data_IF_297038154299
#
_entry.id   IF_297038154299
#
_cell.length_a   1.000
_cell.length_b   1.000
_cell.length_c   1.000
_cell.angle_alpha   90.00
_cell.angle_beta   90.00
_cell.angle_gamma   90.00
#
_symmetry.space_group_name_H-M   'P 1'
#
loop_
_entity.id
_entity.type
_entity.pdbx_description
1 polymer ?
#
# COMPACT_ATOMS: atom_id res chain seq x y z
N UNK A 1 -18.94 -4.51 -22.19
CA UNK A 1 -19.20 -2.54 -22.66
C UNK A 1 -18.18 -1.54 -22.95
N UNK A 2 -17.25 -2.45 -23.81
CA UNK A 2 -16.24 -1.77 -24.57
C UNK A 2 -15.18 -0.99 -23.91
N UNK A 3 -15.25 -1.08 -22.57
CA UNK A 3 -14.36 -0.48 -21.69
C UNK A 3 -13.17 -1.14 -21.61
N UNK A 4 -11.70 -0.82 -21.57
CA UNK A 4 -10.31 -1.27 -21.47
C UNK A 4 -9.80 -0.96 -20.61
N UNK A 5 -10.50 -0.42 -19.21
CA UNK A 5 -9.73 0.06 -18.10
C UNK A 5 -10.13 -1.11 -17.15
N UNK A 6 -8.97 -1.84 -16.62
CA UNK A 6 -9.34 -2.76 -15.65
C UNK A 6 -9.97 -2.84 -14.52
N UNK A 7 -10.43 -1.52 -13.97
CA UNK A 7 -10.49 -0.70 -12.67
C UNK A 7 -10.87 0.31 -12.51
N UNK A 8 -11.40 1.03 -10.91
CA UNK A 8 -11.70 2.52 -10.54
C UNK A 8 -9.93 2.76 -10.73
N UNK A 9 -8.90 2.61 -10.52
CA UNK A 9 -8.06 2.95 -10.19
C UNK A 9 -7.07 3.67 -11.46
N UNK A 10 -7.24 2.28 -12.75
CA UNK A 10 -6.67 2.82 -13.69
C UNK A 10 -7.37 3.69 -14.41
N UNK A 11 -8.97 4.05 -14.54
CA UNK A 11 -10.04 4.99 -15.19
C UNK A 11 -9.23 6.67 -14.40
N UNK A 12 -9.19 6.94 -12.83
CA UNK A 12 -9.53 7.77 -12.44
C UNK A 12 -7.60 8.17 -12.86
N UNK A 13 -6.74 7.72 -12.49
CA UNK A 13 -5.45 7.91 -13.07
C UNK A 13 -5.44 8.50 -14.50
N UNK A 14 -5.37 7.88 -15.64
CA UNK A 14 -6.14 8.62 -16.82
C UNK A 14 -6.71 9.50 -16.68
N UNK A 15 -7.44 9.83 -16.17
CA UNK A 15 -8.67 10.78 -15.97
C UNK A 15 -8.02 12.27 -15.46
N UNK A 16 -6.89 12.16 -14.63
CA UNK A 16 -6.22 13.05 -13.66
C UNK A 16 -4.76 13.50 -14.27
N UNK A 17 -4.42 12.58 -15.51
CA UNK A 17 -3.31 12.36 -16.32
C UNK A 17 -1.73 12.34 -14.66
N UNK A 18 -2.53 11.09 -13.88
CA UNK A 18 -1.47 10.51 -12.47
C UNK A 18 -0.64 9.62 -13.45
N UNK A 19 0.53 9.72 -13.37
CA UNK A 19 1.81 9.05 -14.23
C UNK A 19 1.96 8.08 -12.90
N UNK A 20 1.28 8.19 -11.95
CA UNK A 20 2.15 7.28 -11.15
C UNK A 20 1.17 6.92 -9.70
N UNK A 21 0.19 5.76 -9.60
CA UNK A 21 -0.99 5.51 -8.34
C UNK A 21 -0.05 4.51 -7.56
N UNK A 22 -0.47 4.06 -6.31
CA UNK A 22 -0.11 2.84 -5.49
C UNK A 22 -1.49 3.02 -4.54
N UNK A 23 -1.62 1.32 -4.73
CA UNK A 23 -2.61 0.79 -3.94
C UNK A 23 -2.02 0.47 -2.83
N UNK A 24 -2.78 1.40 -1.54
CA UNK A 24 -2.49 1.07 0.03
C UNK A 24 -3.74 0.25 0.73
N UNK A 25 -3.80 -0.96 1.17
CA UNK A 25 -4.72 -1.63 2.50
C UNK A 25 -4.14 -0.59 3.66
N UNK A 26 -6.06 -0.41 4.67
CA UNK A 26 -6.01 0.54 5.23
C UNK A 26 -6.90 -0.25 6.40
N UNK A 27 -6.47 -0.68 7.86
CA UNK A 27 -7.03 -1.32 8.80
C UNK A 27 -6.72 -0.58 9.99
N UNK A 28 -7.37 0.06 10.75
CA UNK A 28 -7.16 0.62 11.84
C UNK A 28 -5.14 1.10 11.92
N UNK A 29 -4.07 0.80 12.59
CA UNK A 29 -3.14 1.00 12.27
C UNK A 29 -2.44 0.30 11.91
N UNK A 30 -3.28 -0.78 11.21
CA UNK A 30 -2.28 -1.70 10.09
C UNK A 30 -2.14 -0.97 8.35
N UNK A 31 -1.41 -0.96 7.79
CA UNK A 31 -1.50 0.03 6.52
C UNK A 31 -0.33 -0.30 5.66
N UNK A 32 -0.63 -1.24 4.44
CA UNK A 32 0.37 -1.44 3.64
C UNK A 32 -0.10 -0.86 2.21
N UNK A 33 0.67 -0.57 1.57
CA UNK A 33 1.52 -0.36 0.12
C UNK A 33 1.82 -1.32 -0.68
N UNK A 34 1.30 -1.67 -2.38
CA UNK A 34 1.96 -2.20 -2.89
C UNK A 34 2.93 -1.66 -4.28
N UNK A 35 3.93 -2.20 -4.40
CA UNK A 35 4.56 -1.91 -5.63
C UNK A 35 4.13 -2.36 -6.62
N UNK A 36 3.76 -3.45 -6.96
CA UNK A 36 2.61 -4.14 -8.02
C UNK A 36 1.60 -4.50 -7.03
N UNK A 37 0.16 -4.44 -8.33
CA UNK A 37 -0.75 -4.70 -7.37
C UNK A 37 -1.65 -6.21 -8.71
N UNK A 38 -2.47 -5.85 -9.83
CA UNK A 38 -2.91 -7.04 -10.49
C UNK A 38 -2.20 -7.29 -11.21
N UNK A 39 -1.30 -8.67 -11.19
CA UNK A 39 -0.86 -9.12 -12.52
C UNK A 39 -0.08 -10.19 -12.51
N UNK A 40 0.33 -11.00 -13.07
CA UNK A 40 1.43 -12.55 -12.30
C UNK A 40 2.54 -12.44 -11.75
N UNK A 41 2.60 -13.03 -11.25
CA UNK A 41 3.80 -13.11 -10.06
C UNK A 41 5.03 -13.05 -10.52
N UNK A 42 5.37 -13.61 -12.10
CA UNK A 42 6.47 -13.07 -13.16
C UNK A 42 6.78 -11.59 -13.02
N UNK A 43 5.85 -11.52 -13.88
CA UNK A 43 5.40 -9.93 -14.04
C UNK A 43 5.38 -8.86 -12.58
N UNK A 44 5.18 -9.08 -11.37
CA UNK A 44 5.09 -8.55 -10.24
C UNK A 44 6.52 -8.29 -9.97
N UNK A 45 7.78 -9.57 -10.36
CA UNK A 45 9.34 -9.51 -9.91
C UNK A 45 9.90 -8.15 -10.85
N UNK A 46 9.57 -8.68 -11.93
CA UNK A 46 10.05 -7.51 -13.32
C UNK A 46 9.70 -6.01 -12.30
N UNK A 47 8.72 -5.82 -12.10
CA UNK A 47 8.43 -4.49 -12.20
C UNK A 47 8.85 -4.13 -10.32
N UNK A 48 9.18 -4.93 -9.69
CA UNK A 48 9.92 -4.18 -8.47
C UNK A 48 11.60 -3.71 -8.78
N UNK A 49 11.60 -2.39 -9.28
CA UNK A 49 12.77 -1.72 -9.78
C UNK A 49 13.04 -0.61 -9.12
N UNK A 50 13.82 0.05 -8.27
CA UNK A 50 14.17 1.14 -7.65
C UNK A 50 13.24 2.53 -7.67
N UNK A 51 13.09 2.74 -8.87
CA UNK A 51 12.84 3.76 -9.27
C UNK A 51 11.13 3.41 -8.40
N UNK A 52 10.79 2.46 -9.53
CA UNK A 52 8.75 2.31 -8.74
C UNK A 52 8.92 1.88 -7.01
N UNK A 53 9.76 1.12 -6.93
CA UNK A 53 9.71 0.92 -5.10
C UNK A 53 9.85 2.43 -4.20
N UNK A 54 11.14 3.20 -4.93
CA UNK A 54 11.30 5.01 -4.34
C UNK A 54 9.87 5.46 -4.54
N UNK A 55 9.30 5.87 -5.57
CA UNK A 55 7.79 5.96 -5.95
C UNK A 55 6.60 5.79 -4.64
N UNK A 56 6.68 4.41 -4.77
CA UNK A 56 5.71 3.71 -3.49
C UNK A 56 6.27 4.48 -2.43
N UNK A 57 7.40 4.18 -2.01
CA UNK A 57 7.98 4.84 -0.77
C UNK A 57 7.17 6.52 -0.44
N UNK A 58 7.59 7.07 -1.61
CA UNK A 58 7.11 8.62 -1.00
C UNK A 58 5.35 8.75 -1.02
N UNK A 59 5.21 7.95 -2.15
CA UNK A 59 3.49 7.84 -1.86
C UNK A 59 2.92 8.04 -0.61
N UNK A 60 3.29 6.22 -0.18
CA UNK A 60 3.29 5.87 0.97
C UNK A 60 3.55 7.31 2.72
N UNK A 61 4.25 7.19 2.25
CA UNK A 61 5.01 8.58 3.63
C UNK A 61 3.81 10.10 3.49
N UNK A 62 3.81 10.67 2.13
CA UNK A 62 2.86 11.31 1.86
C UNK A 62 1.37 10.99 2.49
N UNK A 63 0.90 9.81 2.23
CA UNK A 63 -0.31 9.40 3.11
C UNK A 63 -0.23 8.85 4.10
N UNK A 64 0.73 8.91 4.74
CA UNK A 64 0.71 8.78 6.40
C UNK A 64 0.68 10.27 7.25
N UNK A 65 1.06 11.09 6.22
CA UNK A 65 0.82 12.49 6.66
C UNK A 65 -0.21 12.79 7.11
N UNK A 66 -1.00 12.75 5.68
CA UNK A 66 -2.59 13.21 5.27
C UNK A 66 -3.10 12.68 6.60
N UNK A 67 -2.52 11.47 7.35
CA UNK A 67 -3.26 10.84 7.89
C UNK A 67 -2.68 11.00 9.58
N UNK A 68 -2.67 12.03 9.57
CA UNK A 68 -2.27 12.71 10.73
C UNK A 68 -0.68 12.45 11.43
N UNK A 69 0.03 11.55 10.89
CA UNK A 69 1.06 10.96 11.04
C UNK A 69 2.40 11.88 10.91
N UNK A 70 2.51 12.74 11.96
CA UNK A 70 3.48 13.72 11.99
C UNK A 70 5.34 13.02 11.59
N UNK A 71 5.78 12.27 11.86
CA UNK A 71 6.71 11.60 11.88
C UNK A 71 6.48 9.92 11.53
N UNK A 72 6.18 9.49 9.75
CA UNK A 72 6.09 8.22 9.76
C UNK A 72 7.14 7.53 9.91
N UNK A 73 7.36 6.29 10.24
CA UNK A 73 8.27 4.99 9.96
C UNK A 73 7.43 4.16 9.19
N UNK A 74 8.50 3.94 7.97
CA UNK A 74 7.97 2.91 7.26
C UNK A 74 9.33 1.58 7.30
N UNK A 75 8.44 0.70 7.00
CA UNK A 75 9.51 -0.63 6.52
C UNK A 75 9.33 -0.86 5.08
N UNK A 76 10.22 -1.59 4.00
CA UNK A 76 10.16 -2.29 3.08
C UNK A 76 10.26 -3.14 3.18
N UNK A 77 9.28 -4.30 2.81
CA UNK A 77 9.19 -5.75 2.39
C UNK A 77 10.24 -6.27 1.72
N UNK A 78 11.54 -7.76 1.55
CA UNK A 78 12.17 -8.28 0.53
C UNK A 78 11.14 -8.72 -0.51
N UNK A 79 11.64 -9.15 -1.63
CA UNK A 79 10.94 -10.04 -2.58
C UNK A 79 10.96 -11.09 -1.79
N UNK A 80 12.12 -11.19 -2.40
CA UNK A 80 12.92 -12.98 -1.65
C UNK A 80 12.21 -13.38 -0.05
N UNK A 81 11.89 -14.30 -0.08
CA UNK A 81 12.63 -15.51 1.10
C UNK A 81 13.31 -14.33 2.05
N UNK A 82 13.38 -14.33 3.26
CA UNK A 82 14.30 -13.66 4.05
C UNK A 82 15.29 -12.44 3.62
N UNK A 83 14.57 -11.71 2.62
CA UNK A 83 15.23 -10.40 2.25
C UNK A 83 16.55 -10.98 1.04
N UNK A 84 16.25 -11.89 0.34
CA UNK A 84 17.53 -12.38 -0.34
C UNK A 84 18.32 -13.25 0.36
N UNK A 85 18.45 -13.06 1.99
CA UNK A 85 19.62 -14.37 2.53
C UNK A 85 20.93 -13.76 2.17
N UNK A 86 21.35 -12.73 1.92
CA UNK A 86 22.60 -12.12 1.47
C UNK A 86 23.35 -12.23 0.16
N UNK A 87 21.90 -12.31 -0.81
CA UNK A 87 22.12 -13.07 -1.94
C UNK A 87 22.09 -14.61 -2.79
N UNK A 88 21.58 -14.91 -1.63
CA UNK A 88 21.38 -16.67 -1.95
C UNK A 88 20.01 -16.62 -2.51
N UNK A 89 19.31 -16.42 -1.76
CA UNK A 89 17.58 -16.42 -2.50
C UNK A 89 17.17 -15.60 -4.22
N UNK A 90 18.27 -14.58 -4.29
CA UNK A 90 18.07 -13.48 -5.28
C UNK A 90 19.02 -12.48 -4.50
N UNK A 91 19.12 -11.41 -5.73
CA UNK A 91 19.93 -10.05 -5.46
C UNK A 91 18.82 -8.76 -5.72
N UNK A 92 17.69 -8.88 -6.30
CA UNK A 92 16.91 -7.63 -5.92
C UNK A 92 17.10 -6.98 -4.75
N UNK A 93 16.82 -7.23 -3.78
CA UNK A 93 17.00 -6.60 -2.38
C UNK A 93 18.41 -6.13 -2.40
N UNK A 94 19.64 -5.96 -2.92
CA UNK A 94 20.82 -5.49 -3.26
C UNK A 94 20.84 -4.66 -4.16
N UNK A 95 20.35 -4.66 -5.54
CA UNK A 95 19.74 -4.23 -6.92
C UNK A 95 19.10 -3.26 -6.91
N UNK A 96 17.95 -3.46 -6.08
CA UNK A 96 16.36 -2.61 -6.90
C UNK A 96 16.24 -1.97 -5.26
N UNK A 97 15.96 -3.07 -3.89
CA UNK A 97 15.08 -2.30 -2.84
C UNK A 97 16.11 -1.68 -1.67
N UNK A 98 17.23 -1.95 -1.32
CA UNK A 98 18.13 -1.01 -0.90
C UNK A 98 18.61 -0.32 -1.01
N UNK A 99 19.20 -0.23 -2.29
CA UNK A 99 19.39 1.20 -2.92
C UNK A 99 17.91 2.21 -3.26
N UNK A 100 16.52 1.99 -3.51
CA UNK A 100 15.35 2.51 -3.09
C UNK A 100 15.17 2.95 -1.65
N UNK A 101 15.44 2.24 -0.61
CA UNK A 101 15.35 2.24 0.69
C UNK A 101 16.86 3.68 1.07
N UNK A 102 17.44 3.56 0.30
CA UNK A 102 18.88 4.37 0.64
C UNK A 102 18.57 5.74 -0.17
N UNK A 103 17.83 5.76 -1.13
CA UNK A 103 17.30 7.33 -1.93
C UNK A 103 16.04 8.19 -1.09
N UNK A 104 15.29 7.02 -0.44
CA UNK A 104 14.15 8.11 0.20
C UNK A 104 14.54 7.94 1.80
N UNK A 105 16.03 7.40 2.37
CA UNK A 105 16.30 8.31 3.63
C UNK A 105 17.17 9.04 3.30
N UNK A 106 17.95 9.32 2.32
CA UNK A 106 18.64 10.84 1.71
C UNK A 106 17.76 11.54 1.75
N UNK A 107 15.97 11.51 1.47
CA UNK A 107 15.26 12.97 0.94
C UNK A 107 14.57 13.08 2.81
N UNK A 108 15.17 11.98 3.59
CA UNK A 108 14.64 12.52 4.92
C UNK A 108 13.69 11.59 5.28
N UNK A 109 12.59 10.92 4.69
CA UNK A 109 12.06 9.51 4.71
C UNK A 109 12.61 8.48 5.81
N UNK A 110 11.82 8.71 7.12
CA UNK A 110 12.02 7.50 8.04
C UNK A 110 11.86 5.76 7.45
N UNK A 111 12.70 5.41 6.65
CA UNK A 111 12.43 3.95 6.35
C UNK A 111 13.34 3.38 7.27
N UNK A 112 12.82 2.23 7.60
CA UNK A 112 14.03 1.19 8.21
C UNK A 112 15.06 0.37 7.32
N UNK A 113 16.37 0.92 7.76
CA UNK A 113 17.21 0.97 6.83
C UNK A 113 17.74 -0.36 5.63
N UNK A 114 17.07 -1.27 6.07
CA UNK A 114 17.29 -2.63 5.36
C UNK A 114 15.92 -3.24 4.53
N UNK A 115 16.11 -3.86 3.67
CA UNK A 115 14.48 -4.51 3.35
C UNK A 115 14.66 -5.63 4.58
N UNK A 116 13.18 -6.10 5.46
CA UNK A 116 12.95 -6.60 5.91
C UNK A 116 12.08 -8.02 5.18
N UNK A 117 12.65 -9.39 6.09
CA UNK A 117 12.08 -10.68 5.66
C UNK A 117 10.27 -10.02 5.86
N UNK A 118 9.59 -10.63 4.31
CA UNK A 118 8.38 -10.71 4.76
C UNK A 118 7.29 -10.91 5.32
N UNK A 119 7.87 -12.49 5.52
CA UNK A 119 7.12 -13.07 7.20
C UNK A 119 7.65 -12.51 8.55
N UNK A 120 8.19 -11.88 8.56
CA UNK A 120 8.58 -10.89 9.91
C UNK A 120 7.73 -9.65 10.09
N UNK A 121 8.20 -8.78 8.77
CA UNK A 121 7.86 -7.22 8.72
C UNK A 121 6.59 -6.75 9.06
N UNK A 122 5.71 -7.59 8.65
CA UNK A 122 4.27 -7.24 9.18
C UNK A 122 3.71 -7.84 11.01
N UNK A 123 4.28 -8.54 11.20
CA UNK A 123 4.48 -9.18 12.61
C UNK A 123 5.34 -7.79 13.90
N UNK A 124 6.28 -6.95 12.95
CA UNK A 124 6.69 -6.39 13.55
C UNK A 124 6.26 -4.65 13.37
N UNK A 125 5.54 -4.67 12.22
CA UNK A 125 4.22 -3.89 12.28
C UNK A 125 2.98 -3.82 13.43
N UNK A 126 2.24 -5.04 13.23
CA UNK A 126 1.06 -4.81 13.99
C UNK A 126 1.32 -5.20 15.78
N UNK A 127 2.18 -6.33 16.24
CA UNK A 127 2.23 -6.33 17.57
C UNK A 127 3.75 -5.86 18.16
N UNK A 128 4.36 -5.13 16.93
CA UNK A 128 5.71 -4.73 17.59
C UNK A 128 5.51 -3.21 17.41
N UNK A 129 4.60 -3.10 16.78
CA UNK A 129 4.71 -1.09 16.74
C UNK A 129 5.39 -0.28 16.11
N UNK A 130 6.66 -1.03 15.34
CA UNK A 130 7.87 -0.78 15.15
C UNK A 130 7.62 0.59 13.40
N UNK A 131 6.23 0.10 13.14
CA UNK A 131 6.15 0.44 11.93
C UNK A 131 4.79 1.06 11.36
N UNK A 132 4.57 2.40 11.08
CA UNK A 132 3.64 3.22 10.22
C UNK A 132 2.63 2.18 9.41
N UNK A 133 3.20 1.84 8.52
CA UNK A 133 2.73 1.03 6.83
C UNK A 133 4.55 0.01 6.75
N UNK A 134 3.53 -0.83 5.93
CA UNK A 134 5.12 -1.75 5.47
C UNK A 134 4.74 -1.29 3.86
N UNK A 135 5.96 -1.21 2.82
CA UNK A 135 5.48 -1.42 1.24
C UNK A 135 5.68 -2.65 1.22
N UNK A 136 5.10 -3.75 0.44
CA UNK A 136 5.02 -4.70 -0.31
C UNK A 136 5.20 -4.61 -1.39
N UNK A 137 5.64 -5.79 -2.08
CA UNK A 137 6.47 -5.67 -3.44
C UNK A 137 5.58 -6.59 -4.55
N UNK A 138 4.55 -7.50 -4.29
CA UNK A 138 3.26 -7.99 -4.94
C UNK A 138 2.00 -7.99 -3.90
N UNK A 139 1.21 -7.89 -4.86
CA UNK A 139 -0.50 -8.19 -4.21
C UNK A 139 -0.43 -9.32 -2.86
N UNK A 140 -0.18 -10.48 -3.39
CA UNK A 140 -0.66 -11.41 -1.86
C UNK A 140 0.41 -11.33 -0.98
N UNK A 141 1.47 -10.30 -1.11
CA UNK A 141 2.48 -10.20 0.25
C UNK A 141 1.71 -9.53 1.27
N UNK A 142 1.31 -8.77 0.59
CA UNK A 142 0.65 -7.95 1.27
C UNK A 142 -1.25 -7.93 1.33
N UNK A 143 -1.73 -8.26 0.81
CA UNK A 143 -3.24 -8.64 0.90
C UNK A 143 -3.59 -9.82 1.69
N UNK A 144 -2.75 -10.95 1.63
CA UNK A 144 -2.97 -12.35 2.96
C UNK A 144 -2.70 -11.34 4.36
N UNK A 145 -1.85 -10.91 4.60
CA UNK A 145 -1.61 -10.43 6.09
C UNK A 145 -2.64 -9.37 6.32
N UNK A 146 -2.53 -8.50 5.38
CA UNK A 146 -3.77 -7.91 6.17
C UNK A 146 -5.45 -8.65 6.21
N UNK A 147 -5.42 -9.05 5.37
CA UNK A 147 -7.05 -10.18 5.38
C UNK A 147 -6.67 -11.15 6.54
N UNK A 148 -5.55 -11.67 7.33
CA UNK A 148 -5.62 -12.55 8.29
C UNK A 148 -5.69 -11.36 9.27
N UNK A 149 -5.20 -10.35 9.14
CA UNK A 149 -5.67 -9.51 10.78
C UNK A 149 -6.98 -8.23 10.49
N UNK A 150 -7.86 -8.48 9.44
CA UNK A 150 -8.80 -7.01 9.75
C UNK A 150 -9.48 -7.50 8.57
N UNK A 151 -9.88 -8.76 8.28
CA UNK A 151 -10.73 -9.38 6.72
C UNK A 151 -12.21 -8.22 6.71
N UNK A 152 -12.88 -7.39 7.42
CA UNK A 152 -14.36 -6.76 7.60
C UNK A 152 -14.05 -5.61 7.33
N UNK A 153 -12.91 -4.97 7.53
CA UNK A 153 -12.63 -3.55 7.90
C UNK A 153 -11.52 -2.85 6.78
N UNK A 154 -11.01 -3.96 5.92
CA UNK A 154 -10.11 -3.08 4.79
C UNK A 154 -10.63 -2.16 4.09
N UNK A 155 -9.91 -1.01 4.25
CA UNK A 155 -10.13 0.23 3.14
C UNK A 155 -8.85 -0.03 2.04
N UNK A 156 -9.55 0.25 1.06
CA UNK A 156 -8.68 0.15 0.09
C UNK A 156 -8.25 2.03 -0.58
N UNK A 157 -7.18 2.66 -0.61
CA UNK A 157 -6.86 3.95 -0.87
C UNK A 157 -6.09 3.90 -2.24
N UNK A 158 -6.07 4.60 -3.06
CA UNK A 158 -5.58 5.11 -4.17
C UNK A 158 -4.65 6.45 -3.86
N UNK A 159 -3.28 5.93 -3.76
CA UNK A 159 -2.26 6.77 -3.62
C UNK A 159 -1.44 7.63 -4.45
N UNK A 160 -1.56 8.73 -4.80
CA UNK A 160 -1.14 9.91 -5.86
C UNK A 160 -1.51 10.46 -6.76
N UNK A 161 -2.86 9.94 -6.55
CA UNK A 161 -4.01 10.74 -7.25
C UNK A 161 -4.38 12.29 -6.64
N UNK A 162 -4.24 13.59 -7.46
CA UNK A 162 -4.84 14.73 -7.00
C UNK A 162 -6.14 14.74 -6.37
N UNK A 163 -6.77 13.99 -6.42
CA UNK A 163 -7.94 13.30 -5.04
C UNK A 163 -7.67 12.57 -4.11
N UNK A 164 -8.24 12.78 -2.86
CA UNK A 164 -8.69 11.91 -2.18
C UNK A 164 -9.27 10.34 -2.70
N UNK A 165 -8.87 9.22 -2.58
CA UNK A 165 -9.71 8.31 -3.12
C UNK A 165 -9.97 7.53 -2.23
N UNK A 166 -10.96 7.30 -1.66
CA UNK A 166 -11.21 5.68 -0.67
C UNK A 166 -12.44 4.88 -1.45
N UNK A 167 -12.07 3.54 -1.11
CA UNK A 167 -13.13 2.45 -1.49
C UNK A 167 -12.85 0.99 -0.80
N UNK A 168 -14.12 0.38 -0.77
CA UNK A 168 -14.44 -0.66 -0.02
C UNK A 168 -13.42 -1.76 -0.38
N UNK A 169 -13.01 -2.18 0.68
CA UNK A 169 -12.14 -4.15 0.14
C UNK A 169 -13.32 -5.55 -0.23
N UNK A 170 -14.33 -4.98 -0.47
CA UNK A 170 -15.12 -6.29 -1.20
C UNK A 170 -15.88 -6.07 -2.48
N UNK A 171 -15.78 -6.87 -3.13
CA UNK A 171 -16.85 -7.05 -4.90
C UNK A 171 -18.60 -6.16 -4.37
N UNK A 172 -18.79 -6.57 -5.39
CA UNK A 172 -20.33 -6.27 -5.89
C UNK A 172 -21.62 -7.23 -5.05
N UNK A 173 -21.12 -7.84 -4.48
CA UNK A 173 -21.85 -9.31 -3.40
C UNK A 173 -22.84 -9.09 -4.20
N UNK A 174 -23.54 -9.23 -5.93
CA UNK A 174 -25.03 -9.38 -6.11
C UNK A 174 -26.15 -10.19 -5.70
N UNK A 175 -26.03 -11.06 -4.62
CA UNK A 175 -26.93 -12.03 -3.97
C UNK A 175 -27.22 -11.07 -2.68
N UNK A 176 -26.58 -9.86 -2.01
CA UNK A 176 -27.51 -9.06 -1.53
C UNK A 176 -28.06 -7.56 -1.41
N UNK A 177 -28.02 -7.78 -2.93
CA UNK A 177 -28.77 -5.96 -3.65
C UNK A 177 -30.55 -6.57 -3.33
N UNK A 178 -30.90 -5.55 -2.80
CA UNK A 178 -32.62 -5.00 -2.22
C UNK A 178 -32.79 -5.97 -1.53
N UNK A 179 -31.66 -6.72 -0.39
CA UNK A 179 -32.12 -7.82 0.82
C UNK A 179 -31.89 -6.35 1.98
N UNK A 180 -30.86 -5.96 2.14
CA UNK A 180 -30.99 -5.48 3.35
C UNK A 180 -29.97 -6.40 4.15
N UNK A 181 -29.50 -6.79 3.62
CA UNK A 181 -28.24 -7.97 4.10
C UNK A 181 -27.16 -7.74 4.50
N UNK A 182 -26.49 -6.64 3.32
CA UNK A 182 -25.28 -6.12 2.88
C UNK A 182 -24.75 -5.78 4.67
N UNK A 183 -23.57 -5.67 5.17
CA UNK A 183 -22.98 -5.15 5.57
C UNK A 183 -22.09 -4.06 5.35
N UNK A 184 -22.40 -2.75 5.85
CA UNK A 184 -21.84 -1.67 5.49
C UNK A 184 -20.78 -0.91 6.30
N UNK A 185 -19.81 -1.71 6.89
CA UNK A 185 -18.90 -1.64 7.83
C UNK A 185 -17.68 -1.08 6.46
N UNK A 186 -17.30 -1.75 5.94
CA UNK A 186 -16.19 -1.69 4.97
C UNK A 186 -16.63 0.02 4.24
N UNK A 187 -17.71 0.19 3.77
CA UNK A 187 -18.01 2.05 3.52
C UNK A 187 -17.73 2.84 4.37
N UNK A 188 -18.44 2.64 5.83
CA UNK A 188 -18.31 3.04 6.60
C UNK A 188 -16.63 3.95 6.78
N UNK A 189 -16.02 2.55 7.01
CA UNK A 189 -14.37 2.37 7.73
C UNK A 189 -14.08 3.55 6.46
N UNK A 190 -14.41 3.33 4.70
CA UNK A 190 -13.99 4.08 3.80
C UNK A 190 -14.19 5.11 3.77
N UNK A 191 -15.24 5.61 4.27
CA UNK A 191 -15.62 6.97 4.00
C UNK A 191 -14.72 7.82 5.17
N UNK A 192 -15.01 7.35 6.63
CA UNK A 192 -13.54 7.60 7.95
C UNK A 192 -12.60 8.37 7.49
N UNK A 193 -12.03 7.12 6.52
CA UNK A 193 -10.52 7.53 6.17
C UNK A 193 -10.22 8.39 5.15
N UNK A 194 -11.34 8.85 4.31
CA UNK A 194 -11.24 9.72 3.58
C UNK A 194 -11.57 11.09 4.60
N UNK A 195 -12.35 11.36 5.10
CA UNK A 195 -12.39 12.31 6.35
C UNK A 195 -11.39 12.74 6.73
N UNK A 196 -10.63 11.44 7.50
CA UNK A 196 -9.08 11.30 8.41
C UNK A 196 -7.88 12.54 7.48
N UNK A 197 -8.19 11.60 5.98
CA UNK A 197 -7.11 12.42 4.81
C UNK A 197 -7.26 13.97 4.62
N UNK A 198 -8.59 14.21 4.35
CA UNK A 198 -8.85 15.78 4.72
C UNK A 198 -8.29 16.78 5.64
N UNK A 199 -9.17 16.39 6.94
CA UNK A 199 -7.82 16.97 7.79
C UNK A 199 -6.97 17.40 8.04
N UNK A 200 -5.80 16.01 7.61
CA UNK A 200 -4.64 16.44 7.62
C UNK A 200 -3.67 16.97 6.88
N UNK A 201 -4.64 17.38 5.99
CA UNK A 201 -4.26 18.14 4.08
C UNK A 201 -5.03 19.54 5.02
N UNK A 202 -5.91 20.08 5.46
CA UNK A 202 -6.08 21.47 5.83
C UNK A 202 -5.29 21.89 6.89
N UNK A 203 -4.75 20.83 7.68
CA UNK A 203 -3.42 21.40 8.71
C UNK A 203 -2.09 21.81 8.04
N UNK A 204 -2.35 20.89 6.92
CA UNK A 204 -0.88 21.22 6.01
C UNK A 204 -0.57 22.53 5.00
N UNK A 205 -2.01 22.92 4.68
CA UNK A 205 -2.13 24.02 3.36
C UNK A 205 -2.48 25.43 4.40
#
# INVERSE_FOLDING_TARGET
>A
AGCHHPGHTEILADLTHTESVAMMLVAGDFRVTHVSTHCALREAIERAKKKRILEVIRLTHDALKLMGIAHPRLAVAGLNPHAGEGGLFGDEEMTEIAPAIDAARAEGIDVYPRPVPPDTVFYRMSSGHQFDAVVAMYHDQGHIPTKVLAFAEGVNVTLGLPIIRTSVDHGTVYGKAGKGTADPTSLKRAIEVAVLMVRGREERG
#
